data_IF_546952845754
#
_entry.id   IF_546952845754
#
_cell.length_a   1.000
_cell.length_b   1.000
_cell.length_c   1.000
_cell.angle_alpha   90.00
_cell.angle_beta   90.00
_cell.angle_gamma   90.00
#
_symmetry.space_group_name_H-M   'P 1'
#
loop_
_entity.id
_entity.type
_entity.pdbx_description
1 polymer ?
#
# COMPACT_ATOMS: atom_id res chain seq x y z
N UNK A 1 25.55 -7.95 11.12
CA UNK A 1 23.98 -8.20 10.33
C UNK A 1 24.76 -8.25 8.81
N UNK A 2 24.71 -10.02 8.06
CA UNK A 2 24.94 -9.57 6.46
C UNK A 2 23.40 -9.62 5.92
N UNK A 3 22.55 -9.31 5.07
CA UNK A 3 21.71 -8.88 4.68
C UNK A 3 21.72 -9.87 3.17
N UNK A 4 20.80 -10.95 2.99
CA UNK A 4 20.92 -11.91 1.64
C UNK A 4 19.52 -11.09 1.01
N UNK A 5 20.09 -10.57 -0.63
CA UNK A 5 19.09 -10.63 -1.41
C UNK A 5 18.68 -11.29 -2.66
N UNK A 6 17.82 -11.99 -2.30
CA UNK A 6 17.40 -13.27 -3.55
C UNK A 6 16.04 -12.48 -4.81
N UNK A 7 17.04 -12.38 -5.62
CA UNK A 7 15.67 -11.83 -6.49
C UNK A 7 14.91 -13.19 -7.44
N UNK A 8 13.94 -13.35 -7.03
CA UNK A 8 12.73 -14.47 -7.46
C UNK A 8 12.14 -13.97 -8.77
N UNK A 9 12.31 -14.61 -10.10
CA UNK A 9 11.57 -14.52 -11.01
C UNK A 9 9.92 -14.47 -11.59
N UNK A 10 8.81 -13.89 -11.42
CA UNK A 10 7.76 -14.27 -11.67
C UNK A 10 7.69 -13.90 -13.67
N UNK A 11 6.88 -15.28 -14.26
CA UNK A 11 7.18 -14.55 -15.81
C UNK A 11 5.80 -13.90 -15.93
N UNK A 12 5.97 -13.09 -17.37
CA UNK A 12 4.98 -12.31 -17.23
C UNK A 12 3.58 -12.26 -18.01
N UNK A 13 3.29 -14.20 -17.85
CA UNK A 13 1.77 -14.22 -18.27
C UNK A 13 1.29 -14.76 -16.93
N UNK A 14 2.01 -15.02 -15.79
CA UNK A 14 1.36 -15.49 -14.62
C UNK A 14 0.19 -13.96 -14.18
N UNK A 15 -0.68 -14.29 -13.87
CA UNK A 15 -1.83 -14.02 -13.70
C UNK A 15 -2.13 -12.28 -14.78
N UNK A 16 -1.93 -12.96 -16.04
CA UNK A 16 -1.95 -11.70 -17.05
C UNK A 16 -3.64 -11.59 -17.49
N UNK A 17 -4.51 -12.38 -17.30
CA UNK A 17 -5.94 -12.67 -16.67
C UNK A 17 -6.59 -11.84 -16.39
N UNK A 18 -5.68 -11.28 -14.79
CA UNK A 18 -6.63 -10.97 -13.87
C UNK A 18 -7.06 -9.14 -14.47
N UNK A 19 -8.05 -8.66 -13.59
CA UNK A 19 -7.99 -7.73 -13.74
C UNK A 19 -7.16 -6.31 -13.66
N UNK A 20 -6.95 -5.48 -13.87
CA UNK A 20 -5.82 -4.09 -13.17
C UNK A 20 -6.81 -2.71 -12.97
N UNK A 21 -6.83 -2.17 -12.76
CA UNK A 21 -7.50 -0.76 -12.72
C UNK A 21 -6.47 0.72 -11.56
N UNK A 22 -7.00 1.70 -11.96
CA UNK A 22 -5.98 2.74 -11.63
C UNK A 22 -4.83 3.27 -11.82
N UNK A 23 -4.26 3.17 -10.71
CA UNK A 23 -2.83 3.05 -10.82
C UNK A 23 -1.64 2.07 -10.49
N UNK A 24 -2.36 0.76 -10.49
CA UNK A 24 -2.50 -0.28 -9.85
C UNK A 24 -1.74 -0.80 -11.32
N UNK A 25 -0.86 -1.50 -11.24
CA UNK A 25 -0.16 -2.69 -12.06
C UNK A 25 -0.26 -4.19 -11.78
N UNK A 26 -0.25 -4.89 -12.30
CA UNK A 26 -0.20 -6.23 -12.43
C UNK A 26 1.01 -6.80 -11.38
N UNK A 27 2.10 -6.63 -10.83
CA UNK A 27 3.11 -6.83 -10.07
C UNK A 27 2.48 -6.50 -8.53
N UNK A 28 1.16 -5.93 -8.41
CA UNK A 28 0.47 -5.64 -7.05
C UNK A 28 0.05 -6.90 -6.88
N UNK A 29 -0.34 -8.46 -7.67
CA UNK A 29 -0.20 -9.81 -7.49
C UNK A 29 0.46 -10.12 -7.50
N UNK A 30 1.62 -10.01 -7.37
CA UNK A 30 2.51 -11.11 -7.30
C UNK A 30 2.55 -11.40 -5.39
N UNK A 31 2.65 -10.47 -4.81
CA UNK A 31 2.56 -11.09 -3.19
C UNK A 31 1.74 -12.19 -2.95
N UNK A 32 0.29 -12.80 -3.57
CA UNK A 32 -0.24 -13.72 -3.79
C UNK A 32 0.28 -14.87 -4.19
N UNK A 33 1.13 -15.05 -4.17
CA UNK A 33 2.59 -16.02 -4.81
C UNK A 33 3.24 -16.58 -3.80
N UNK A 34 3.40 -15.42 -2.86
CA UNK A 34 4.77 -15.83 -1.74
C UNK A 34 4.45 -17.25 -1.46
N UNK A 35 3.65 -17.57 -1.19
CA UNK A 35 3.18 -18.72 -0.31
C UNK A 35 3.81 -19.97 -1.19
N UNK A 36 3.72 -19.96 -2.70
CA UNK A 36 3.82 -20.99 -3.30
C UNK A 36 6.10 -20.36 -4.29
N UNK A 37 6.03 -19.32 -3.60
CA UNK A 37 7.55 -18.96 -4.41
C UNK A 37 8.72 -19.03 -2.84
N UNK A 38 8.51 -19.42 -2.08
CA UNK A 38 9.38 -18.94 -1.03
C UNK A 38 9.09 -19.90 0.18
N UNK A 39 9.76 -20.89 0.41
CA UNK A 39 9.72 -21.89 1.27
C UNK A 39 10.05 -21.68 2.24
N UNK A 40 9.46 -21.15 3.21
CA UNK A 40 9.44 -20.53 4.78
C UNK A 40 8.52 -20.55 4.93
N UNK A 41 8.34 -20.76 6.73
CA UNK A 41 6.98 -20.81 7.49
C UNK A 41 6.61 -19.11 7.57
N UNK A 42 6.71 -18.23 7.86
CA UNK A 42 6.64 -17.26 7.93
C UNK A 42 7.47 -15.78 7.01
N UNK A 43 6.52 -14.94 6.49
CA UNK A 43 6.92 -13.89 6.06
C UNK A 43 6.36 -12.33 6.90
N UNK A 44 6.97 -11.14 6.84
CA UNK A 44 6.84 -10.28 6.84
C UNK A 44 6.77 -9.52 5.48
N UNK A 45 5.73 -8.91 4.58
CA UNK A 45 5.38 -8.60 3.53
C UNK A 45 5.55 -7.25 3.61
N UNK A 46 6.19 -6.36 2.20
CA UNK A 46 6.12 -4.65 2.80
C UNK A 46 6.32 -3.97 1.39
N UNK A 47 5.44 -3.12 0.84
CA UNK A 47 5.44 -2.93 -0.45
C UNK A 47 6.39 -1.89 0.01
N UNK A 48 6.34 -1.64 -1.47
CA UNK A 48 8.16 -0.99 -1.76
C UNK A 48 8.35 0.47 -1.78
N UNK A 49 7.18 1.08 -1.13
CA UNK A 49 6.82 2.77 -1.23
C UNK A 49 6.45 2.89 0.19
N UNK A 50 6.74 2.27 0.74
CA UNK A 50 7.54 2.67 2.89
C UNK A 50 8.54 3.23 3.22
N UNK A 51 8.64 3.56 3.94
CA UNK A 51 9.85 3.54 4.71
C UNK A 51 9.90 2.86 6.32
N UNK A 52 10.71 2.21 6.79
CA UNK A 52 10.72 1.81 8.28
C UNK A 52 11.81 2.66 9.28
N UNK A 53 11.52 3.34 10.50
CA UNK A 53 11.68 3.95 10.85
C UNK A 53 12.44 3.35 12.76
N UNK A 54 11.57 2.40 12.81
CA UNK A 54 12.22 1.57 13.65
C UNK A 54 12.16 0.01 13.52
N UNK A 55 12.89 -1.29 14.33
CA UNK A 55 12.66 -2.50 14.66
C UNK A 55 11.32 -2.96 14.29
N UNK A 56 11.83 -3.99 13.59
CA UNK A 56 10.08 -5.00 13.27
C UNK A 56 9.88 -6.55 14.12
N UNK A 57 11.21 -6.83 15.06
CA UNK A 57 10.67 -7.64 15.50
C UNK A 57 9.90 -8.26 15.94
N UNK A 58 8.82 -6.97 16.83
CA UNK A 58 7.54 -7.06 17.44
C UNK A 58 7.01 -7.24 16.10
N UNK A 59 6.65 -6.72 15.11
CA UNK A 59 5.56 -6.78 14.63
C UNK A 59 5.88 -8.46 13.61
N UNK A 60 7.10 -8.95 13.42
CA UNK A 60 7.13 -9.89 12.52
C UNK A 60 6.70 -11.46 13.98
N UNK A 61 7.20 -10.91 14.94
CA UNK A 61 6.65 -12.41 15.65
C UNK A 61 5.34 -12.06 16.90
N UNK A 62 4.43 -10.88 15.82
CA UNK A 62 3.04 -10.75 16.97
C UNK A 62 2.52 -12.44 16.44
N UNK A 63 1.65 -12.34 17.35
CA UNK A 63 0.63 -13.30 17.70
C UNK A 63 -0.54 -13.78 16.66
N UNK A 64 -0.67 -14.81 15.54
CA UNK A 64 -1.46 -14.58 14.46
C UNK A 64 -3.03 -14.93 15.28
N UNK A 65 -2.98 -15.80 16.25
CA UNK A 65 -4.00 -16.47 16.70
C UNK A 65 -4.88 -16.83 15.76
N UNK A 66 -4.25 -17.74 15.02
CA UNK A 66 -4.53 -19.08 14.23
C UNK A 66 -5.44 -17.95 12.63
N UNK A 67 -5.22 -16.83 12.93
CA UNK A 67 -5.41 -16.35 10.80
C UNK A 67 -4.37 -16.05 10.30
N UNK A 68 -4.42 -16.36 9.06
CA UNK A 68 -3.39 -16.54 7.96
C UNK A 68 -2.53 -15.15 8.09
N UNK A 69 -3.33 -13.97 8.17
CA UNK A 69 -2.71 -12.86 7.59
C UNK A 69 -2.53 -12.21 9.19
N UNK A 70 -1.67 -11.26 9.44
CA UNK A 70 -1.58 -9.48 10.46
C UNK A 70 -1.63 -8.99 9.12
N UNK A 71 -2.73 -7.73 9.42
CA UNK A 71 -2.13 -6.55 8.69
C UNK A 71 -2.80 -5.37 9.54
N UNK A 72 -2.74 -4.26 9.11
CA UNK A 72 -3.70 -2.91 9.70
C UNK A 72 -4.61 -2.80 9.07
N UNK A 73 -5.80 -1.77 9.69
CA UNK A 73 -6.80 -1.79 8.91
C UNK A 73 -6.78 -0.11 8.32
N UNK A 74 -7.23 -0.63 6.64
CA UNK A 74 -7.42 0.44 5.62
C UNK A 74 -8.84 1.34 6.25
N UNK A 75 -8.49 1.95 7.13
CA UNK A 75 -9.37 2.93 7.78
C UNK A 75 -9.84 4.32 5.94
N UNK A 76 -9.47 4.53 5.57
CA UNK A 76 -9.80 5.23 4.27
C UNK A 76 -10.52 4.83 3.32
N UNK A 77 -11.08 3.50 3.51
CA UNK A 77 -11.44 2.68 2.39
C UNK A 77 -12.70 2.33 2.66
N UNK A 78 -13.48 2.98 1.40
CA UNK A 78 -14.99 2.68 1.64
C UNK A 78 -15.61 1.44 0.78
N UNK A 79 -14.82 0.61 0.24
CA UNK A 79 -14.59 -0.68 -0.39
C UNK A 79 -15.48 -1.70 0.82
N UNK A 80 -15.61 -2.03 2.18
CA UNK A 80 -16.20 -2.63 2.92
C UNK A 80 -17.70 -2.87 2.46
N UNK A 81 -18.29 -1.49 2.28
CA UNK A 81 -19.80 -1.28 2.26
C UNK A 81 -19.99 -1.61 0.69
N UNK A 82 -19.14 -1.05 -0.30
CA UNK A 82 -19.48 -1.19 -1.73
C UNK A 82 -19.49 -2.92 -2.25
N UNK A 83 -18.49 -3.22 -1.47
CA UNK A 83 -18.39 -4.69 -1.58
C UNK A 83 -19.75 -5.54 -0.53
N UNK A 84 -20.48 -5.24 0.12
CA UNK A 84 -21.70 -5.61 1.14
C UNK A 84 -21.00 -6.31 2.54
N UNK A 85 -20.26 -5.96 2.86
CA UNK A 85 -19.24 -6.29 3.95
C UNK A 85 -20.20 -6.43 5.25
N UNK A 86 -20.36 -6.69 6.42
CA UNK A 86 -20.77 -6.20 7.73
C UNK A 86 -20.67 -4.82 7.61
N UNK A 87 -21.53 -3.60 8.35
CA UNK A 87 -20.83 -2.85 8.90
C UNK A 87 -19.56 -3.03 9.64
N UNK A 88 -19.40 -3.95 11.08
CA UNK A 88 -18.35 -4.08 11.41
C UNK A 88 -17.09 -5.02 10.79
N UNK A 89 -17.21 -5.62 9.66
CA UNK A 89 -16.24 -5.70 9.08
C UNK A 89 -14.80 -5.41 9.04
N UNK A 90 -14.00 -5.65 9.44
CA UNK A 90 -12.53 -4.50 9.09
C UNK A 90 -11.96 -4.93 7.73
N UNK A 91 -11.19 -3.96 7.05
CA UNK A 91 -11.29 -3.94 5.84
C UNK A 91 -9.33 -3.88 5.82
N UNK A 92 -8.89 -4.92 5.49
CA UNK A 92 -6.90 -5.06 5.43
C UNK A 92 -6.58 -4.15 4.56
N UNK A 93 -5.60 -3.06 4.92
CA UNK A 93 -4.80 -2.57 3.97
C UNK A 93 -3.38 -3.90 3.31
N UNK A 94 -3.04 -4.21 1.84
CA UNK A 94 -2.18 -5.07 2.15
C UNK A 94 -0.18 -4.80 1.72
N UNK A 95 -0.43 -3.23 2.27
CA UNK A 95 0.67 -2.98 2.29
C UNK A 95 1.97 -3.39 3.08
N UNK A 96 1.31 -4.01 4.14
CA UNK A 96 2.07 -4.27 5.28
C UNK A 96 0.93 -5.64 5.98
N UNK A 97 2.00 -6.95 5.85
CA UNK A 97 1.43 -8.15 6.65
C UNK A 97 2.53 -8.81 6.93
N UNK A 98 2.08 -9.45 8.00
CA UNK A 98 2.47 -11.10 8.46
C UNK A 98 1.72 -11.59 8.17
N UNK A 99 2.53 -13.25 7.14
CA UNK A 99 1.70 -13.78 6.33
C UNK A 99 2.28 -15.70 7.47
N UNK A 100 1.37 -15.99 7.62
CA UNK A 100 1.63 -17.46 7.89
C UNK A 100 1.07 -18.40 6.91
N UNK A 101 2.45 -18.96 5.75
CA UNK A 101 2.80 -19.41 5.21
C UNK A 101 2.36 -21.01 5.12
N UNK A 102 2.53 -21.76 5.78
CA UNK A 102 1.88 -23.01 6.46
C UNK A 102 0.41 -23.14 6.29
N UNK A 103 -0.61 -22.32 6.89
CA UNK A 103 -1.59 -21.77 6.54
C UNK A 103 -2.22 -21.47 5.17
N UNK A 104 -1.40 -20.57 4.56
CA UNK A 104 -1.65 -20.36 3.32
C UNK A 104 -1.62 -21.50 2.09
N UNK A 105 -0.83 -22.33 1.88
CA UNK A 105 -0.67 -23.49 1.27
C UNK A 105 -1.51 -24.79 1.35
N UNK A 106 -1.73 -24.75 3.29
CA UNK A 106 -2.16 -25.88 3.46
C UNK A 106 -3.85 -25.75 3.32
N UNK A 107 -4.51 -24.49 2.88
CA UNK A 107 -5.50 -24.30 3.10
C UNK A 107 -6.16 -23.83 1.30
N UNK A 108 -4.65 -24.23 0.81
CA UNK A 108 -4.89 -23.55 -0.65
C UNK A 108 -5.10 -21.66 -0.62
N UNK A 109 -5.11 -20.93 0.02
CA UNK A 109 -5.84 -19.77 0.48
C UNK A 109 -5.00 -18.91 -0.85
N UNK A 110 -3.97 -18.76 -1.62
CA UNK A 110 -3.57 -17.77 -2.37
C UNK A 110 -4.47 -18.39 -3.74
N UNK A 111 -4.16 -19.68 -4.16
CA UNK A 111 -5.74 -20.17 -5.36
C UNK A 111 -7.17 -19.72 -4.94
N UNK A 112 -7.39 -19.44 -4.16
CA UNK A 112 -8.97 -18.85 -3.56
C UNK A 112 -8.94 -17.21 -3.68
N UNK A 113 -7.81 -16.34 -3.48
CA UNK A 113 -7.80 -15.44 -3.73
C UNK A 113 -7.64 -14.69 -5.38
N UNK A 114 -6.81 -15.87 -5.74
CA UNK A 114 -7.05 -15.36 -7.11
C UNK A 114 -8.12 -15.66 -8.21
N UNK A 115 -9.04 -16.98 -8.12
CA UNK A 115 -10.01 -17.30 -8.11
C UNK A 115 -11.13 -16.91 -7.91
N UNK A 116 -10.95 -15.97 -6.66
CA UNK A 116 -12.14 -14.69 -6.25
C UNK A 116 -12.34 -13.36 -7.16
N UNK A 117 -11.14 -13.20 -7.43
CA UNK A 117 -10.59 -11.99 -8.74
C UNK A 117 -10.76 -12.28 -9.50
N UNK A 118 -10.79 -13.46 -10.28
CA UNK A 118 -11.54 -13.75 -11.85
C UNK A 118 -13.05 -13.85 -11.69
N UNK A 119 -13.21 -14.36 -10.75
CA UNK A 119 -14.70 -14.78 -10.57
C UNK A 119 -15.42 -13.13 -10.61
N UNK A 120 -14.80 -11.92 -9.76
CA UNK A 120 -16.05 -11.05 -9.58
C UNK A 120 -15.08 -9.70 -10.06
N UNK A 121 -14.46 -9.51 -10.86
CA UNK A 121 -13.70 -8.50 -12.03
C UNK A 121 -14.30 -6.97 -11.65
N UNK A 122 -15.21 -7.12 -11.57
CA UNK A 122 -16.54 -5.78 -11.61
C UNK A 122 -16.15 -5.15 -10.12
N UNK A 123 -16.04 -6.34 -9.33
CA UNK A 123 -15.62 -5.48 -7.37
C UNK A 123 -14.30 -5.28 -7.50
N UNK A 124 -13.12 -5.46 -8.23
CA UNK A 124 -11.93 -5.20 -7.97
C UNK A 124 -11.22 -3.99 -8.44
N UNK A 125 -11.30 -2.99 -7.46
CA UNK A 125 -10.80 -2.01 -7.51
C UNK A 125 -9.11 -1.64 -7.18
N UNK A 126 -9.09 -2.10 -6.28
CA UNK A 126 -7.73 -2.11 -5.40
C UNK A 126 -7.11 -3.92 -5.45
N UNK A 127 -6.67 -4.33 -7.03
CA UNK A 127 -6.11 -5.46 -7.28
C UNK A 127 -6.41 -6.54 -6.07
N UNK A 128 -5.55 -6.99 -5.02
CA UNK A 128 -4.76 -7.72 -4.69
C UNK A 128 -5.84 -7.49 -2.99
N UNK A 129 -6.06 -6.37 -2.67
CA UNK A 129 -6.30 -5.97 -1.48
C UNK A 129 -7.87 -6.19 -1.65
N UNK A 130 -8.32 -6.18 -2.73
CA UNK A 130 -10.10 -6.54 -2.58
C UNK A 130 -9.67 -7.53 -2.65
N UNK A 131 -9.52 -8.73 -3.58
CA UNK A 131 -9.34 -10.18 -3.28
C UNK A 131 -9.06 -10.62 -2.33
N UNK A 132 -7.80 -10.43 -1.59
CA UNK A 132 -7.80 -10.85 -0.10
C UNK A 132 -8.98 -10.60 0.76
N UNK A 133 -9.19 -9.15 1.11
CA UNK A 133 -10.73 -8.78 1.77
C UNK A 133 -11.64 -9.76 1.25
N UNK A 134 -12.02 -9.75 0.36
CA UNK A 134 -13.53 -10.94 -0.24
C UNK A 134 -13.17 -12.17 0.60
N UNK A 135 -11.77 -12.70 0.41
CA UNK A 135 -11.76 -13.84 0.74
C UNK A 135 -11.79 -14.09 2.25
N UNK A 136 -11.11 -12.79 3.38
CA UNK A 136 -10.54 -13.23 4.01
C UNK A 136 -11.93 -12.98 5.14
N UNK A 137 -12.87 -11.68 4.24
CA UNK A 137 -14.38 -11.30 5.07
C UNK A 137 -14.08 -10.29 6.23
N UNK A 138 -12.57 -10.00 6.69
CA UNK A 138 -12.50 -9.33 8.21
C UNK A 138 -12.14 -10.16 9.17
N UNK A 139 -11.70 -11.45 8.55
CA UNK A 139 -11.56 -12.65 9.31
C UNK A 139 -9.48 -12.60 9.49
N UNK A 140 -8.64 -10.99 9.81
CA UNK A 140 -7.14 -11.29 10.35
C UNK A 140 -6.99 -10.68 11.51
N UNK A 141 -5.83 -10.68 11.64
CA UNK A 141 -4.90 -10.28 12.78
C UNK A 141 -5.06 -8.66 13.07
N UNK A 142 -5.90 -8.19 13.32
CA UNK A 142 -5.52 -6.94 13.63
C UNK A 142 -3.84 -6.28 14.56
N UNK A 143 -3.54 -5.26 13.15
CA UNK A 143 -1.75 -4.83 13.63
C UNK A 143 -2.12 -3.61 14.17
N UNK A 144 -1.13 -2.75 14.89
CA UNK A 144 -1.10 -1.72 15.33
C UNK A 144 -0.68 -0.43 14.13
N UNK A 145 -1.41 0.57 14.21
CA UNK A 145 -1.24 1.47 12.45
C UNK A 145 -0.16 2.02 12.65
N UNK A 146 0.98 2.08 13.89
CA UNK A 146 2.25 2.74 13.30
C UNK A 146 3.11 1.43 12.99
N UNK A 147 2.65 0.55 12.39
CA UNK A 147 3.40 -0.56 11.38
C UNK A 147 2.85 -0.29 10.38
N UNK A 148 1.41 0.06 9.63
CA UNK A 148 1.26 1.17 8.36
C UNK A 148 0.58 1.62 8.57
N UNK A 149 1.38 2.96 8.70
CA UNK A 149 0.88 4.17 8.93
C UNK A 149 0.62 5.10 7.08
N UNK A 150 -0.41 5.18 7.03
CA UNK A 150 -1.05 5.17 5.90
C UNK A 150 -1.04 6.59 5.65
N UNK A 151 -1.01 6.96 4.40
CA UNK A 151 -1.01 8.75 3.67
C UNK A 151 -2.65 9.39 4.18
N UNK A 152 -3.94 8.44 3.95
CA UNK A 152 -5.17 9.14 4.49
C UNK A 152 -5.29 9.64 5.98
N UNK A 153 -4.23 9.13 6.85
CA UNK A 153 -4.44 9.47 8.23
C UNK A 153 -3.77 11.17 8.07
N UNK A 154 -3.00 11.64 6.79
CA UNK A 154 -3.15 13.55 7.23
C UNK A 154 -3.73 14.12 6.72
N UNK A 155 -5.21 13.88 5.92
CA UNK A 155 -6.61 14.24 5.69
C UNK A 155 -6.78 14.72 6.63
N UNK A 156 -7.34 16.39 7.40
CA UNK A 156 -8.17 16.40 8.63
C UNK A 156 -9.24 16.34 8.31
N UNK A 157 -10.06 16.36 7.37
CA UNK A 157 -11.82 15.59 7.13
C UNK A 157 -12.05 14.53 7.69
N UNK A 158 -10.86 13.07 7.12
CA UNK A 158 -10.69 12.06 7.45
C UNK A 158 -10.36 11.93 9.01
N UNK A 159 -9.31 12.15 9.67
CA UNK A 159 -9.31 12.14 10.78
C UNK A 159 -10.81 12.88 12.08
N UNK A 160 -11.25 13.79 11.50
CA UNK A 160 -12.33 14.25 11.87
C UNK A 160 -13.91 13.20 11.97
N UNK A 161 -13.76 12.41 11.04
CA UNK A 161 -14.58 11.35 10.81
C UNK A 161 -14.46 10.28 10.93
N UNK A 162 -13.38 10.02 11.69
CA UNK A 162 -12.88 8.78 12.17
C UNK A 162 -13.42 8.38 13.85
N UNK A 163 -14.51 7.68 13.48
CA UNK A 163 -15.31 6.82 14.59
C UNK A 163 -14.85 5.36 15.23
N UNK A 164 -14.25 5.16 14.68
CA UNK A 164 -13.68 3.46 14.79
C UNK A 164 -11.90 3.27 15.32
N UNK A 165 -11.76 2.27 15.72
CA UNK A 165 -10.35 1.90 15.67
C UNK A 165 -9.55 2.00 17.35
N UNK A 166 -8.83 1.87 17.67
CA UNK A 166 -7.86 2.24 18.23
C UNK A 166 -7.67 3.94 18.55
N UNK A 167 -7.75 4.72 19.15
CA UNK A 167 -7.92 6.15 18.78
C UNK A 167 -6.50 6.31 19.65
N UNK A 168 -6.33 5.84 20.43
CA UNK A 168 -4.58 5.80 21.55
C UNK A 168 -3.82 5.52 20.17
N UNK A 169 -3.85 4.24 20.16
CA UNK A 169 -3.31 3.75 19.14
C UNK A 169 -2.52 4.46 18.01
N UNK A 170 -3.43 5.48 17.26
CA UNK A 170 -4.16 6.17 15.93
C UNK A 170 -3.05 7.49 16.68
N UNK A 171 -3.41 8.06 17.27
CA UNK A 171 -2.66 9.74 17.97
C UNK A 171 -1.13 8.70 18.34
N UNK A 172 -0.83 7.98 18.88
CA UNK A 172 0.76 7.55 18.90
C UNK A 172 1.10 7.35 17.53
N UNK A 173 1.01 6.68 16.22
CA UNK A 173 1.04 6.05 15.16
C UNK A 173 1.01 7.70 14.37
N UNK A 174 0.39 8.61 14.89
CA UNK A 174 0.54 9.99 14.10
C UNK A 174 1.55 10.39 14.45
N UNK A 175 2.07 10.44 15.50
CA UNK A 175 2.89 11.27 16.32
C UNK A 175 4.48 10.73 16.03
N UNK A 176 4.76 9.39 15.91
CA UNK A 176 5.96 8.52 15.78
C UNK A 176 5.97 7.12 14.79
N UNK A 177 5.16 6.89 13.91
CA UNK A 177 4.85 5.83 13.42
C UNK A 177 6.78 5.34 13.09
N UNK A 178 6.12 3.94 13.50
CA UNK A 178 7.38 2.69 13.09
C UNK A 178 7.58 2.53 11.03
N UNK A 179 6.55 2.79 10.76
CA UNK A 179 6.52 2.12 8.99
C UNK A 179 5.63 3.39 8.31
N UNK A 180 5.81 4.21 7.74
CA UNK A 180 5.50 4.71 6.82
C UNK A 180 4.94 4.06 5.69
N UNK A 181 3.94 4.84 5.22
CA UNK A 181 3.04 4.24 3.94
C UNK A 181 2.92 5.31 2.82
N UNK A 182 3.62 5.32 1.93
CA UNK A 182 3.07 6.84 1.55
C UNK A 182 2.05 5.94 0.31
N UNK A 183 0.92 5.64 0.43
CA UNK A 183 -0.09 4.75 -0.07
C UNK A 183 -1.07 5.57 -0.48
N UNK A 184 -1.54 5.42 -2.21
CA UNK A 184 -2.09 6.19 -2.93
C UNK A 184 -0.85 6.46 -4.41
N UNK A 185 -1.75 7.31 -5.14
CA UNK A 185 -0.69 8.00 -6.13
C UNK A 185 0.41 9.00 -5.98
N UNK A 186 0.21 9.24 -4.84
CA UNK A 186 1.59 10.81 -4.91
C UNK A 186 2.33 9.62 -3.71
N UNK A 187 3.57 9.55 -4.13
CA UNK A 187 4.94 9.09 -3.70
C UNK A 187 5.44 10.08 -3.56
N UNK A 188 6.72 9.69 -2.53
CA UNK A 188 7.81 10.75 -1.77
C UNK A 188 8.69 11.35 -2.79
N UNK A 189 8.81 10.77 -3.96
CA UNK A 189 9.65 11.29 -4.91
C UNK A 189 8.78 11.63 -5.86
N UNK A 190 7.71 12.27 -5.86
CA UNK A 190 6.74 13.19 -6.62
C UNK A 190 7.29 14.90 -5.57
N UNK A 191 7.81 15.87 -7.08
CA UNK A 191 7.64 17.02 -6.69
C UNK A 191 6.69 17.37 -5.75
N UNK A 192 5.30 16.84 -6.44
CA UNK A 192 4.04 17.40 -6.05
C UNK A 192 3.64 16.92 -4.49
N UNK A 193 4.55 15.92 -3.69
CA UNK A 193 4.26 15.16 -2.57
C UNK A 193 4.61 15.99 -1.88
N UNK A 194 3.17 16.60 -0.99
CA UNK A 194 3.12 17.16 0.69
C UNK A 194 3.15 16.43 1.91
N UNK A 195 3.67 14.77 1.70
CA UNK A 195 3.70 14.34 2.91
C UNK A 195 4.38 14.70 4.00
N UNK A 196 4.39 14.69 4.91
CA UNK A 196 5.13 15.15 6.20
C UNK A 196 5.97 14.49 6.47
N UNK A 197 6.26 13.38 6.22
CA UNK A 197 7.55 12.34 6.53
C UNK A 197 8.03 12.12 5.15
N UNK A 198 7.47 13.06 4.26
CA UNK A 198 8.32 13.24 2.25
C UNK A 198 10.15 13.11 3.07
N UNK A 199 10.40 13.55 4.01
CA UNK A 199 11.73 13.93 3.94
C UNK A 199 12.50 12.67 4.37
N UNK A 200 12.19 11.87 4.94
CA UNK A 200 12.67 10.57 5.63
C UNK A 200 13.15 9.82 4.40
N UNK A 201 12.11 9.96 3.50
CA UNK A 201 12.97 9.04 1.92
C UNK A 201 13.74 9.61 1.14
N UNK A 202 13.82 10.70 1.56
CA UNK A 202 14.93 11.85 0.87
C UNK A 202 16.33 11.86 1.58
N UNK A 203 16.17 11.60 2.68
CA UNK A 203 17.47 11.44 3.47
C UNK A 203 18.04 10.42 3.22
N UNK A 204 17.29 9.23 3.44
CA UNK A 204 17.40 7.41 3.04
C UNK A 204 18.00 7.32 1.54
N UNK A 205 17.38 7.76 0.60
CA UNK A 205 18.01 7.93 -0.75
C UNK A 205 19.00 8.30 -0.99
N UNK A 206 18.99 9.56 -0.63
CA UNK A 206 20.52 10.28 -0.51
C UNK A 206 21.80 9.48 -0.05
N UNK A 207 21.62 8.65 0.69
CA UNK A 207 23.02 7.90 1.07
C UNK A 207 23.01 6.72 0.26
N UNK A 208 22.14 6.48 -0.88
CA UNK A 208 22.07 5.25 -1.77
C UNK A 208 22.88 6.13 -3.13
N UNK A 209 23.13 4.63 -4.25
CA UNK A 209 23.57 5.16 -5.26
C UNK A 209 22.50 5.61 -6.25
N UNK A 210 20.76 5.94 -5.71
CA UNK A 210 19.99 6.19 -6.39
C UNK A 210 19.72 8.03 -5.67
N UNK A 211 20.49 8.91 -5.19
CA UNK A 211 20.91 10.19 -4.93
C UNK A 211 20.81 11.07 -6.24
N UNK A 212 21.63 11.35 -7.00
CA UNK A 212 21.32 11.18 -8.37
C UNK A 212 20.35 11.03 -9.41
N UNK A 213 19.14 10.13 -9.27
CA UNK A 213 17.91 10.11 -9.85
C UNK A 213 17.31 11.48 -9.58
N UNK A 214 16.55 11.87 -10.67
CA UNK A 214 15.47 12.89 -10.27
C UNK A 214 14.05 12.53 -9.92
N UNK A 215 13.31 13.36 -9.31
CA UNK A 215 11.74 13.56 -9.38
C UNK A 215 11.24 12.02 -10.56
N UNK A 216 9.94 11.62 -10.05
CA UNK A 216 9.71 11.10 -11.81
C UNK A 216 8.74 11.81 -12.36
N UNK A 217 8.13 13.05 -11.44
CA UNK A 217 7.36 13.95 -12.59
C UNK A 217 8.85 15.26 -12.67
N UNK A 218 9.69 15.00 -12.59
CA UNK A 218 10.00 16.13 -12.79
C UNK A 218 10.65 16.55 -14.39
N UNK A 219 9.96 17.26 -15.25
CA UNK A 219 10.13 17.56 -16.18
C UNK A 219 9.79 19.16 -16.28
N UNK A 220 10.52 19.91 -17.43
CA UNK A 220 10.23 21.23 -18.15
C UNK A 220 9.11 21.65 -17.68
N UNK A 221 8.07 21.13 -17.47
CA UNK A 221 6.42 21.96 -17.50
C UNK A 221 6.61 21.72 -15.74
N UNK A 222 6.94 20.66 -14.95
CA UNK A 222 7.04 20.89 -13.32
C UNK A 222 8.05 21.95 -13.04
N UNK A 223 9.31 22.24 -13.75
CA UNK A 223 10.26 23.80 -13.45
C UNK A 223 9.28 24.81 -14.05
N UNK A 224 8.82 25.03 -15.30
CA UNK A 224 8.28 25.99 -15.72
C UNK A 224 7.06 26.18 -14.80
N UNK A 225 6.17 25.16 -14.16
CA UNK A 225 4.65 25.69 -13.13
C UNK A 225 5.01 25.92 -12.40
N UNK A 226 6.55 25.48 -11.52
CA UNK A 226 6.78 25.56 -10.20
C UNK A 226 7.37 27.64 -10.13
N UNK A 227 7.85 28.00 -11.18
CA UNK A 227 8.17 29.06 -11.20
C UNK A 227 7.39 30.39 -12.48
N UNK A 228 6.74 29.91 -12.58
CA UNK A 228 5.53 30.77 -13.67
C UNK A 228 4.99 31.65 -13.42
N UNK A 229 4.97 32.74 -13.84
CA UNK A 229 4.34 33.91 -12.84
C UNK A 229 2.29 32.91 -13.08
N UNK A 230 1.80 33.84 -11.83
CA UNK A 230 0.46 33.19 -12.44
C UNK A 230 -0.01 33.69 -14.12
N UNK A 231 0.16 34.70 -14.03
CA UNK A 231 -0.46 35.26 -15.73
C UNK A 231 0.05 33.93 -16.65
N UNK A 232 1.32 33.09 -16.56
CA UNK A 232 1.32 32.83 -17.79
C UNK A 232 0.95 31.31 -17.33
N UNK A 233 0.92 30.67 -15.95
CA UNK A 233 -0.18 29.55 -15.87
C UNK A 233 -1.75 29.74 -16.39
N UNK A 234 -2.53 30.69 -16.27
CA UNK A 234 -3.71 31.20 -16.69
C UNK A 234 -3.73 31.10 -18.12
N UNK A 235 -2.47 31.74 -19.13
CA UNK A 235 -2.50 31.28 -20.39
C UNK A 235 -2.34 30.00 -21.12
N UNK A 236 -1.45 29.35 -20.17
CA UNK A 236 -1.19 27.69 -20.62
C UNK A 236 -2.72 26.86 -19.99
N UNK A 237 -3.56 27.56 -19.52
CA UNK A 237 -4.86 26.69 -19.31
C UNK A 237 -5.87 26.76 -20.55
N UNK A 238 -6.05 28.50 -20.66
CA UNK A 238 -6.91 28.50 -21.91
C UNK A 238 -5.93 27.97 -22.67
N UNK A 239 -5.23 28.11 -23.56
CA UNK A 239 -4.18 26.97 -25.26
C UNK A 239 -4.73 25.76 -24.39
N UNK A 240 -4.39 25.35 -23.66
CA UNK A 240 -4.85 23.71 -22.92
C UNK A 240 -6.44 23.36 -23.35
N UNK A 241 -7.51 24.61 -23.40
CA UNK A 241 -8.86 24.49 -23.20
C UNK A 241 -9.37 24.58 -24.64
N UNK A 242 -8.41 25.14 -25.30
CA UNK A 242 -8.47 25.17 -27.02
C UNK A 242 -8.25 24.17 -27.67
N UNK A 243 -8.05 23.00 -27.13
CA UNK A 243 -7.72 21.33 -27.82
C UNK A 243 -8.30 20.34 -27.43
N UNK A 244 -9.41 20.86 -26.98
CA UNK A 244 -11.06 19.63 -26.41
C UNK A 244 -11.66 19.87 -27.47
#
# INVERSE_FOLDING_TARGET
MSVEITDVKVADSVLSDLVVSHHFKRENYFRLLIPELIDVERVLYLDSDIIVRGPLDDLFNIDLEGALVGACIDYGSDRPRQLGFPAHASYLNSGVMVMDLIGMRESNFSRTVIDQIRETPEKIEFVDQCGLNLVLKGEFKHIAPKYNFQSIFFDATFRRSLTCGDRKALETAMVDPTVIHFSGSVKPWHTSSRHPFRHDYWEIRNTTDYRAVLPDDFGLKALLGRYAPESFKRILRKLSGLFR
#
